data_IF_409737488724
#
_entry.id   IF_409737488724
#
_cell.length_a   1.000
_cell.length_b   1.000
_cell.length_c   1.000
_cell.angle_alpha   90.00
_cell.angle_beta   90.00
_cell.angle_gamma   90.00
#
_symmetry.space_group_name_H-M   'P 1'
#
loop_
_entity.id
_entity.type
_entity.pdbx_description
1 polymer ?
#
# COMPACT_ATOMS: atom_id res chain seq x y z
N UNK A 1 68.28 -5.60 32.45
CA UNK A 1 68.32 -4.32 31.34
C UNK A 1 66.93 -4.62 30.68
N UNK A 2 66.26 -3.88 31.14
CA UNK A 2 64.74 -4.05 30.33
C UNK A 2 64.42 -2.90 29.30
N UNK A 3 64.54 -3.45 28.22
CA UNK A 3 64.54 -2.65 26.86
C UNK A 3 62.75 -1.77 26.72
N UNK A 4 62.53 -0.60 27.09
CA UNK A 4 61.25 -0.25 27.32
C UNK A 4 60.59 0.05 25.68
N UNK A 5 59.63 -0.49 25.15
CA UNK A 5 58.72 -0.28 24.12
C UNK A 5 58.37 1.26 23.83
N UNK A 6 58.58 2.03 22.68
CA UNK A 6 58.49 3.54 22.43
C UNK A 6 56.37 3.99 22.60
N UNK A 7 56.02 4.58 22.67
CA UNK A 7 54.80 5.20 23.63
C UNK A 7 54.42 5.54 21.83
N UNK A 8 53.35 4.87 21.43
CA UNK A 8 52.43 5.03 20.23
C UNK A 8 51.85 6.57 20.41
N UNK A 9 52.20 7.60 19.88
CA UNK A 9 51.73 8.84 19.41
C UNK A 9 50.27 8.67 19.04
N UNK A 10 49.46 9.93 19.69
CA UNK A 10 48.08 9.14 19.77
C UNK A 10 47.56 10.64 18.24
N UNK A 11 46.38 10.34 18.06
CA UNK A 11 46.01 10.67 16.69
C UNK A 11 46.19 12.45 17.08
N UNK A 12 46.44 13.32 16.62
CA UNK A 12 46.39 14.92 16.46
C UNK A 12 44.75 14.76 16.59
N UNK A 13 44.19 15.85 17.48
CA UNK A 13 42.92 16.84 17.82
C UNK A 13 42.63 17.60 16.82
N UNK A 14 41.54 16.76 15.98
CA UNK A 14 41.28 17.87 15.23
C UNK A 14 40.92 19.26 15.47
N UNK A 15 41.15 20.32 14.93
CA UNK A 15 41.12 21.56 15.12
C UNK A 15 39.42 21.84 14.52
N UNK A 16 38.62 22.49 15.57
CA UNK A 16 37.46 22.85 15.44
C UNK A 16 36.92 23.43 14.23
N UNK A 17 37.49 24.50 14.01
CA UNK A 17 37.64 25.88 13.72
C UNK A 17 38.71 25.67 11.38
N UNK A 18 38.97 24.38 11.88
CA UNK A 18 39.98 24.29 10.39
C UNK A 18 38.74 24.47 9.29
N UNK A 19 39.52 25.72 8.11
CA UNK A 19 38.27 25.38 6.77
C UNK A 19 38.09 24.03 6.27
N UNK A 20 36.94 23.28 6.07
CA UNK A 20 36.43 22.15 5.23
C UNK A 20 37.17 22.51 4.11
N UNK A 21 38.37 21.77 3.90
CA UNK A 21 38.39 21.26 2.32
C UNK A 21 37.76 20.78 1.73
N UNK A 22 37.75 22.02 -0.03
CA UNK A 22 36.21 21.54 -0.71
C UNK A 22 37.29 20.76 -1.53
N UNK A 23 37.50 19.30 -1.37
CA UNK A 23 38.33 18.42 -2.88
C UNK A 23 37.16 18.78 -3.72
N UNK A 24 37.24 20.06 -4.72
CA UNK A 24 36.94 20.12 -6.00
C UNK A 24 37.06 18.33 -6.96
N UNK A 25 36.45 17.46 -6.58
CA UNK A 25 36.61 16.46 -7.75
C UNK A 25 36.59 16.54 -8.86
N UNK A 26 37.02 16.27 -10.13
CA UNK A 26 37.17 16.45 -11.43
C UNK A 26 35.43 15.53 -11.88
N UNK A 27 35.14 16.59 -12.48
CA UNK A 27 33.80 15.69 -13.15
C UNK A 27 33.43 14.55 -13.53
N UNK A 28 34.98 13.90 -13.98
CA UNK A 28 35.13 12.50 -14.05
C UNK A 28 35.34 11.32 -12.91
N UNK A 29 35.90 12.03 -12.08
CA UNK A 29 36.21 11.52 -10.70
C UNK A 29 34.83 11.84 -9.68
N UNK A 30 33.95 12.46 -9.60
CA UNK A 30 32.68 12.32 -9.14
C UNK A 30 31.16 11.55 -10.44
N UNK A 31 31.45 11.35 -11.55
CA UNK A 31 30.86 10.43 -12.13
C UNK A 31 30.94 8.62 -11.79
N UNK A 32 32.81 8.51 -11.81
CA UNK A 32 32.88 7.04 -11.23
C UNK A 32 32.70 7.31 -9.22
N UNK A 33 32.82 7.58 -8.66
CA UNK A 33 32.21 7.73 -7.54
C UNK A 33 30.74 7.14 -7.41
N UNK A 34 30.10 8.18 -8.14
CA UNK A 34 27.93 7.79 -8.38
C UNK A 34 27.96 6.37 -9.22
N UNK A 35 28.59 5.84 -10.19
CA UNK A 35 28.52 4.94 -10.42
C UNK A 35 28.88 3.71 -9.46
N UNK A 36 30.23 4.03 -8.90
CA UNK A 36 30.62 2.84 -7.96
C UNK A 36 29.05 2.57 -6.90
N UNK A 37 28.68 4.03 -6.46
CA UNK A 37 27.72 4.26 -5.50
C UNK A 37 26.54 3.36 -5.98
N UNK A 38 26.08 3.68 -7.53
CA UNK A 38 24.75 3.33 -7.80
C UNK A 38 24.95 1.05 -7.91
N UNK A 39 26.00 1.13 -8.50
CA UNK A 39 26.71 -0.66 -8.21
C UNK A 39 26.75 -1.07 -6.80
N UNK A 40 27.02 -0.82 -5.98
CA UNK A 40 26.98 -1.61 -4.47
C UNK A 40 25.46 -1.05 -4.25
N UNK A 41 25.10 -0.48 -4.19
CA UNK A 41 22.99 0.03 -4.00
C UNK A 41 22.61 -1.27 -5.01
N UNK A 42 22.96 -1.31 -5.97
CA UNK A 42 21.92 -2.86 -6.87
C UNK A 42 22.16 -4.10 -6.31
N UNK A 43 23.54 -4.03 -6.16
CA UNK A 43 24.30 -5.72 -5.32
C UNK A 43 23.64 -5.68 -3.92
N UNK A 44 23.50 -4.97 -3.12
CA UNK A 44 22.77 -4.71 -1.78
C UNK A 44 21.03 -5.38 -1.85
N UNK A 45 20.87 -4.33 -2.78
CA UNK A 45 19.23 -5.09 -3.05
C UNK A 45 19.33 -6.67 -3.58
N UNK A 46 20.47 -6.90 -4.54
CA UNK A 46 19.81 -8.09 -5.31
C UNK A 46 20.24 -9.35 -4.30
N UNK A 47 21.34 -9.48 -3.40
CA UNK A 47 21.46 -9.58 -2.23
C UNK A 47 20.45 -10.19 -1.09
N UNK A 48 19.63 -8.60 -0.86
CA UNK A 48 18.61 -8.98 0.50
C UNK A 48 17.06 -9.71 -0.42
N UNK A 49 17.13 -9.33 -2.19
CA UNK A 49 16.04 -10.13 -2.74
C UNK A 49 16.09 -11.68 -2.56
N UNK A 50 17.72 -11.67 -3.23
CA UNK A 50 18.29 -13.88 -3.46
C UNK A 50 17.93 -14.03 -1.74
N UNK A 51 17.99 -13.45 -0.35
CA UNK A 51 17.86 -14.04 0.83
C UNK A 51 16.81 -13.88 1.31
N UNK A 52 15.67 -12.80 0.69
CA UNK A 52 14.19 -12.90 0.76
C UNK A 52 13.88 -14.54 0.34
N UNK A 53 14.24 -14.64 -1.34
CA UNK A 53 13.71 -15.68 -1.94
C UNK A 53 13.67 -17.11 -1.49
N UNK A 54 14.98 -16.61 -0.87
CA UNK A 54 15.60 -18.72 -0.37
C UNK A 54 14.97 -18.72 1.11
N UNK A 55 14.26 -17.72 1.94
CA UNK A 55 13.80 -17.73 3.09
C UNK A 55 12.33 -18.27 2.80
N UNK A 56 11.72 -17.70 1.65
CA UNK A 56 10.42 -17.81 1.43
C UNK A 56 10.14 -19.40 1.37
N UNK A 57 11.10 -20.33 0.53
CA UNK A 57 11.66 -21.49 -0.54
C UNK A 57 11.54 -22.59 1.10
N UNK A 58 12.09 -21.75 2.09
CA UNK A 58 12.44 -22.95 3.34
C UNK A 58 11.15 -23.02 3.99
N UNK A 59 10.65 -21.53 3.88
CA UNK A 59 8.92 -21.89 4.79
C UNK A 59 7.94 -22.61 3.89
N UNK A 60 7.44 -22.81 2.81
CA UNK A 60 7.03 -23.72 1.59
C UNK A 60 7.28 -24.65 1.72
N UNK A 61 8.55 -24.97 1.66
CA UNK A 61 8.89 -26.47 2.11
C UNK A 61 8.28 -26.73 3.97
N UNK A 62 8.27 -26.46 4.87
CA UNK A 62 8.12 -26.17 6.34
C UNK A 62 7.21 -26.35 6.31
N UNK A 63 5.64 -25.89 5.49
CA UNK A 63 4.59 -25.52 5.33
C UNK A 63 3.98 -27.29 4.62
N UNK A 64 4.60 -27.31 3.60
CA UNK A 64 4.60 -28.72 2.49
C UNK A 64 4.53 -29.37 3.24
N UNK A 65 5.67 -30.01 4.34
CA UNK A 65 5.83 -30.96 5.43
C UNK A 65 5.07 -31.31 6.35
N UNK A 66 4.51 -30.14 6.78
CA UNK A 66 3.33 -29.90 8.09
C UNK A 66 1.72 -30.43 7.70
N UNK A 67 1.54 -29.74 6.22
CA UNK A 67 0.53 -30.29 5.52
C UNK A 67 0.13 -31.50 5.25
N UNK A 68 1.51 -32.24 4.66
CA UNK A 68 1.56 -33.55 4.52
C UNK A 68 1.49 -34.57 6.10
N UNK A 69 1.92 -34.32 6.94
CA UNK A 69 2.04 -34.68 8.11
C UNK A 69 0.19 -34.27 8.75
N UNK A 70 -0.19 -33.52 8.35
CA UNK A 70 -1.62 -33.34 9.09
C UNK A 70 -2.78 -34.19 8.44
N UNK A 71 -2.30 -34.44 6.94
CA UNK A 71 -3.17 -35.37 6.18
C UNK A 71 -3.14 -36.51 6.13
N UNK A 72 -1.59 -37.19 6.43
CA UNK A 72 -1.34 -39.21 6.86
C UNK A 72 -2.38 -39.10 8.46
N UNK A 73 -2.07 -37.74 9.36
CA UNK A 73 -2.71 -37.97 10.67
C UNK A 73 -3.92 -38.24 10.54
N UNK A 74 -4.93 -37.43 9.39
CA UNK A 74 -6.38 -37.21 9.23
C UNK A 74 -6.62 -38.95 8.31
N UNK A 75 -5.66 -39.39 8.13
CA UNK A 75 -6.18 -40.60 7.19
C UNK A 75 -5.90 -42.08 8.05
N UNK A 76 -5.79 -41.64 9.28
CA UNK A 76 -5.32 -42.63 10.62
C UNK A 76 -4.06 -43.59 10.56
N UNK A 77 -3.16 -42.66 9.92
CA UNK A 77 -1.43 -43.42 9.69
C UNK A 77 -0.96 -42.92 11.16
N UNK A 78 -1.32 -44.26 12.20
CA UNK A 78 -0.88 -44.64 13.37
C UNK A 78 1.10 -43.93 13.62
N UNK A 79 1.47 -43.81 12.78
CA UNK A 79 2.91 -43.37 12.56
C UNK A 79 3.06 -42.10 12.09
N UNK A 80 2.11 -41.60 12.11
CA UNK A 80 2.44 -39.87 11.74
C UNK A 80 1.74 -39.08 13.20
N UNK A 81 2.58 -38.40 13.83
CA UNK A 81 2.54 -37.69 15.15
C UNK A 81 2.48 -36.29 14.21
N UNK A 82 1.47 -35.39 14.61
CA UNK A 82 1.71 -33.90 14.64
C UNK A 82 1.81 -33.24 16.02
N UNK A 83 2.93 -33.12 16.50
CA UNK A 83 3.25 -32.32 17.48
C UNK A 83 2.22 -31.02 18.16
N UNK A 84 1.99 -30.47 18.75
CA UNK A 84 1.10 -29.22 19.06
C UNK A 84 2.21 -28.30 18.89
N UNK A 85 3.26 -28.53 19.16
CA UNK A 85 4.23 -27.28 19.03
C UNK A 85 4.65 -27.04 17.74
N UNK A 86 4.16 -28.22 16.01
CA UNK A 86 4.20 -27.66 15.15
C UNK A 86 3.29 -26.66 14.73
N UNK A 87 1.96 -26.79 15.81
CA UNK A 87 1.16 -26.06 14.98
C UNK A 87 0.83 -24.43 15.52
N UNK A 88 1.69 -24.71 16.72
CA UNK A 88 2.33 -23.17 17.45
C UNK A 88 2.98 -22.35 16.89
N UNK A 89 3.75 -23.12 16.60
CA UNK A 89 5.53 -22.30 15.77
C UNK A 89 5.31 -21.91 14.68
N UNK A 90 3.53 -22.08 13.59
CA UNK A 90 2.94 -21.30 12.70
C UNK A 90 2.88 -20.01 12.46
N UNK A 91 2.53 -19.52 13.56
CA UNK A 91 2.15 -18.19 13.75
C UNK A 91 3.19 -17.22 14.03
N UNK A 92 4.69 -18.27 14.72
CA UNK A 92 5.34 -17.56 14.96
C UNK A 92 6.51 -17.73 13.40
N UNK A 93 6.41 -18.68 12.60
CA UNK A 93 7.21 -18.73 11.15
C UNK A 93 6.21 -17.48 10.24
N UNK A 94 5.45 -17.42 10.58
CA UNK A 94 4.69 -16.78 9.51
C UNK A 94 4.93 -14.98 9.87
N UNK A 95 5.12 -14.66 11.41
CA UNK A 95 5.44 -13.74 11.63
C UNK A 95 6.82 -13.18 11.54
N UNK A 96 7.80 -14.46 11.75
CA UNK A 96 9.10 -14.04 11.13
C UNK A 96 9.53 -14.38 9.48
N UNK A 97 8.48 -14.57 8.66
CA UNK A 97 8.79 -14.35 7.32
C UNK A 97 8.26 -13.42 6.84
N UNK A 98 7.00 -12.71 7.47
CA UNK A 98 6.18 -11.36 7.01
C UNK A 98 7.80 -10.47 7.71
N UNK A 99 8.41 -10.77 8.41
CA UNK A 99 9.45 -9.80 8.68
C UNK A 99 8.30 -8.83 9.94
N UNK A 100 9.12 -8.42 10.70
CA UNK A 100 8.61 -6.68 11.60
C UNK A 100 7.87 -5.99 10.19
N UNK A 101 6.76 -6.55 9.81
CA UNK A 101 5.78 -6.02 8.31
C UNK A 101 5.52 -4.71 9.41
N UNK A 102 6.25 -3.26 9.46
CA UNK A 102 5.90 -2.01 9.34
C UNK A 102 4.50 -1.82 9.54
N UNK A 103 3.59 -1.73 10.34
CA UNK A 103 1.95 -1.48 10.22
C UNK A 103 1.61 -0.16 9.70
N UNK A 104 1.58 0.13 8.42
CA UNK A 104 1.55 1.09 7.48
C UNK A 104 0.73 1.99 7.56
N UNK A 105 -0.65 1.64 8.03
CA UNK A 105 -1.95 1.92 8.25
C UNK A 105 -2.76 0.70 9.03
N UNK A 106 -3.03 1.38 10.43
CA UNK A 106 -4.19 0.81 11.31
C UNK A 106 -5.70 1.50 11.18
N UNK A 107 -6.63 1.23 11.42
CA UNK A 107 -7.60 1.82 11.16
C UNK A 107 -8.28 2.03 13.18
N UNK A 108 -8.67 3.23 12.88
CA UNK A 108 -9.14 3.09 14.61
C UNK A 108 -10.67 2.42 14.89
N UNK A 109 -9.95 1.77 16.28
CA UNK A 109 -11.70 1.06 16.43
C UNK A 109 -12.88 1.91 16.22
N UNK A 110 -14.40 1.17 16.43
CA UNK A 110 -15.39 1.81 15.54
C UNK A 110 -15.68 2.18 14.28
N UNK A 111 -15.98 3.44 13.79
CA UNK A 111 -16.78 3.73 12.35
C UNK A 111 -15.56 3.47 11.32
N UNK A 112 -14.53 3.34 11.65
CA UNK A 112 -13.41 3.44 10.72
C UNK A 112 -12.81 1.84 10.42
N UNK A 113 -12.67 1.01 11.48
CA UNK A 113 -12.57 -0.59 11.29
C UNK A 113 -13.95 -0.94 10.70
N UNK A 114 -15.43 -0.47 11.21
CA UNK A 114 -16.55 -0.86 10.47
C UNK A 114 -16.85 -0.58 8.92
N UNK A 115 -16.33 0.47 8.37
CA UNK A 115 -16.01 0.84 6.87
C UNK A 115 -15.14 -0.41 6.35
N UNK A 116 -14.21 -0.39 6.71
CA UNK A 116 -12.98 -1.20 6.26
C UNK A 116 -13.13 -2.90 5.94
N UNK A 117 -14.05 -3.33 7.54
CA UNK A 117 -14.44 -4.54 6.90
C UNK A 117 -15.82 -4.65 6.63
N UNK A 118 -16.51 -4.04 6.04
CA UNK A 118 -18.23 -4.20 5.77
C UNK A 118 -17.90 -5.15 4.39
N UNK A 119 -18.72 -5.68 4.11
CA UNK A 119 -19.21 -6.51 3.19
C UNK A 119 -19.62 -6.08 2.02
N UNK A 120 -20.56 -5.13 2.10
CA UNK A 120 -21.91 -4.71 1.42
C UNK A 120 -20.60 -3.84 0.40
N UNK A 121 -21.66 -4.16 -0.60
CA UNK A 121 -21.73 -3.46 -2.37
C UNK A 121 -21.45 -1.74 -2.20
N UNK A 122 -22.19 -1.51 -1.76
CA UNK A 122 -22.19 0.02 -1.30
C UNK A 122 -22.39 0.61 0.19
N UNK A 123 -21.10 1.20 0.48
CA UNK A 123 -21.15 2.08 1.52
C UNK A 123 -21.11 2.75 1.79
N UNK A 124 -21.04 4.09 3.14
CA UNK A 124 -20.82 5.38 3.17
C UNK A 124 -20.29 5.28 4.73
N UNK A 125 -19.31 5.92 4.84
CA UNK A 125 -18.85 6.21 5.98
C UNK A 125 -19.15 7.87 6.34
N UNK A 126 -20.30 8.17 6.84
CA UNK A 126 -20.49 9.44 7.48
C UNK A 126 -20.07 9.86 8.78
N UNK A 127 -19.61 11.22 8.91
CA UNK A 127 -19.50 11.72 10.03
C UNK A 127 -18.53 13.25 10.09
N UNK A 128 -18.63 13.35 11.50
CA UNK A 128 -17.80 14.91 11.61
C UNK A 128 -16.52 14.69 10.72
N UNK A 129 -15.49 15.89 10.41
CA UNK A 129 -14.24 16.26 9.98
C UNK A 129 -13.14 15.47 11.14
N UNK A 130 -12.14 15.01 10.70
CA UNK A 130 -11.08 14.93 11.63
C UNK A 130 -11.14 13.06 11.86
N UNK A 131 -12.44 12.29 11.56
CA UNK A 131 -12.95 11.22 11.85
C UNK A 131 -12.19 9.55 11.17
N UNK A 132 -10.97 10.33 10.35
CA UNK A 132 -9.87 9.52 9.33
C UNK A 132 -11.13 8.99 7.97
N UNK A 133 -11.81 9.27 7.70
CA UNK A 133 -12.69 8.67 6.35
C UNK A 133 -11.86 9.24 5.45
N UNK A 134 -10.91 9.60 5.38
CA UNK A 134 -10.39 10.00 3.66
C UNK A 134 -9.27 8.94 4.09
N UNK A 135 -8.63 8.94 5.07
CA UNK A 135 -7.71 7.88 5.25
C UNK A 135 -8.07 6.23 4.68
N UNK A 136 -9.15 5.87 5.58
CA UNK A 136 -9.85 4.70 4.80
C UNK A 136 -10.33 4.64 3.85
N UNK A 137 -10.68 5.81 3.27
CA UNK A 137 -11.50 5.60 1.47
C UNK A 137 -9.91 5.35 0.78
N UNK A 138 -8.73 5.47 1.21
CA UNK A 138 -7.45 5.67 0.47
C UNK A 138 -6.78 4.46 0.68
N UNK A 139 -7.04 3.68 1.99
CA UNK A 139 -6.37 2.29 2.21
C UNK A 139 -7.31 1.41 1.33
N UNK A 140 -8.23 1.19 1.59
CA UNK A 140 -9.60 0.30 1.05
C UNK A 140 -9.27 -0.51 -0.17
N UNK A 141 -9.29 0.37 -1.58
CA UNK A 141 -8.75 -0.11 -2.68
C UNK A 141 -7.68 -1.12 -2.48
N UNK A 142 -6.68 -0.69 -1.41
CA UNK A 142 -5.05 -1.15 -1.60
C UNK A 142 -5.32 -2.79 -1.66
N UNK A 143 -6.49 -3.52 -1.25
CA UNK A 143 -6.33 -4.77 -0.97
C UNK A 143 -6.56 -5.39 -1.98
N UNK A 144 -6.97 -4.81 -3.32
CA UNK A 144 -6.86 -5.92 -4.64
C UNK A 144 -5.63 -5.04 -5.36
N UNK A 145 -4.92 -4.43 -4.86
CA UNK A 145 -3.47 -3.89 -5.54
C UNK A 145 -2.13 -5.20 -5.98
N UNK A 146 -2.48 -6.16 -5.36
CA UNK A 146 -1.90 -7.70 -6.07
C UNK A 146 -2.62 -8.02 -7.11
N UNK A 147 -3.69 -7.78 -7.41
CA UNK A 147 -4.09 -8.19 -9.01
C UNK A 147 -4.03 -7.30 -10.22
N UNK A 148 -3.08 -7.71 -10.98
CA UNK A 148 -2.76 -6.69 -12.40
C UNK A 148 -3.89 -6.06 -12.75
N UNK A 149 -4.72 -6.63 -12.68
CA UNK A 149 -6.16 -5.97 -13.41
C UNK A 149 -7.20 -5.48 -13.17
N UNK A 150 -6.42 -5.14 -11.23
CA UNK A 150 -7.12 -4.24 -10.15
C UNK A 150 -7.48 -2.40 -11.15
N UNK A 151 -8.94 -2.03 -11.16
CA UNK A 151 -8.73 -0.57 -11.60
C UNK A 151 -9.64 -0.26 -10.54
N UNK A 152 -9.31 0.84 -10.17
CA UNK A 152 -10.06 1.74 -8.88
C UNK A 152 -9.69 3.30 -9.43
N UNK A 153 -11.36 3.42 -9.09
CA UNK A 153 -11.23 5.27 -9.80
C UNK A 153 -11.73 5.76 -8.18
N UNK A 154 -10.95 6.99 -7.82
CA UNK A 154 -11.22 8.08 -6.57
C UNK A 154 -11.79 9.08 -7.10
N UNK A 155 -12.47 9.74 -6.51
CA UNK A 155 -13.42 10.70 -7.02
C UNK A 155 -13.45 11.86 -5.99
N UNK A 156 -13.17 12.99 -6.51
CA UNK A 156 -14.12 14.32 -5.58
C UNK A 156 -14.06 15.45 -6.08
N UNK A 157 -14.85 16.33 -5.45
CA UNK A 157 -15.86 17.32 -6.12
C UNK A 157 -14.73 18.39 -7.42
N UNK A 158 -13.60 18.98 -6.35
CA UNK A 158 -12.83 20.08 -6.84
C UNK A 158 -11.36 19.29 -7.01
N UNK A 159 -10.72 20.05 -7.39
CA UNK A 159 -8.90 19.50 -7.85
C UNK A 159 -8.48 20.32 -7.03
N UNK A 160 -8.39 21.07 -5.91
CA UNK A 160 -7.90 21.55 -4.60
C UNK A 160 -8.11 19.88 -3.40
N UNK A 161 -9.04 20.01 -3.57
CA UNK A 161 -9.84 18.99 -2.66
C UNK A 161 -8.67 17.36 -3.21
N UNK A 162 -8.86 17.75 -4.18
CA UNK A 162 -8.14 16.43 -4.57
C UNK A 162 -6.55 15.85 -5.01
N UNK A 163 -6.01 17.18 -4.60
CA UNK A 163 -4.66 17.15 -4.19
C UNK A 163 -4.31 17.10 -2.82
N UNK A 164 -5.26 17.39 -1.88
CA UNK A 164 -5.25 16.97 -0.55
C UNK A 164 -5.24 15.48 -0.64
N UNK A 165 -6.28 14.92 -1.06
CA UNK A 165 -5.81 13.34 -1.27
C UNK A 165 -4.71 12.75 -1.91
N UNK A 166 -4.29 13.15 -2.94
CA UNK A 166 -2.87 12.88 -3.56
C UNK A 166 -2.12 12.80 -2.87
N UNK A 167 -1.57 13.66 -2.18
CA UNK A 167 -0.85 14.22 -1.01
C UNK A 167 -0.84 12.89 -0.03
N UNK A 168 -1.49 12.91 0.34
CA UNK A 168 -1.81 11.97 1.87
C UNK A 168 -1.64 10.44 0.95
N UNK A 169 -2.04 10.14 -0.32
CA UNK A 169 -2.01 8.57 -1.02
C UNK A 169 -0.63 8.20 -1.41
N UNK A 170 0.08 9.44 -1.57
CA UNK A 170 1.65 9.47 -1.61
C UNK A 170 2.23 8.69 0.06
N UNK A 171 1.77 9.36 0.93
CA UNK A 171 2.65 8.76 2.36
C UNK A 171 1.84 7.82 2.71
N UNK A 172 0.81 7.03 2.24
CA UNK A 172 0.17 5.55 2.25
C UNK A 172 0.42 4.55 1.47
N UNK A 173 0.69 4.99 0.18
CA UNK A 173 0.61 3.78 -0.72
C UNK A 173 2.27 3.77 -1.61
N UNK A 174 3.36 4.47 -1.45
CA UNK A 174 4.85 4.22 -1.42
C UNK A 174 5.26 3.80 -0.08
N UNK A 175 4.86 3.94 0.96
CA UNK A 175 5.00 2.87 2.19
C UNK A 175 4.15 0.85 2.24
N UNK A 176 2.79 1.22 1.51
CA UNK A 176 2.46 -0.07 1.25
C UNK A 176 3.15 -1.05 0.33
N UNK A 177 3.38 -0.40 -0.80
CA UNK A 177 3.53 -1.26 -1.71
C UNK A 177 5.21 -0.39 -2.28
N UNK A 178 6.01 -0.47 -1.83
CA UNK A 178 7.54 -0.41 -2.15
C UNK A 178 7.46 -0.21 -4.10
N UNK A 179 7.85 0.89 -4.50
CA UNK A 179 7.51 0.84 -5.90
C UNK A 179 6.78 1.10 -6.65
N UNK A 180 5.09 1.51 -6.21
CA UNK A 180 4.25 2.18 -6.73
C UNK A 180 4.74 3.45 -7.35
N UNK A 181 4.28 4.12 -8.11
CA UNK A 181 4.39 5.52 -8.86
C UNK A 181 3.38 6.03 -9.20
N UNK A 182 3.02 6.97 -8.85
CA UNK A 182 1.89 8.41 -9.36
C UNK A 182 2.39 8.84 -10.54
N UNK A 183 1.80 8.89 -11.30
CA UNK A 183 1.79 9.03 -12.85
C UNK A 183 1.03 10.73 -12.76
N UNK A 184 1.87 12.14 -12.99
CA UNK A 184 0.97 13.08 -12.56
C UNK A 184 0.33 13.00 -13.82
N UNK A 185 0.58 12.76 -14.75
CA UNK A 185 0.09 13.85 -16.32
C UNK A 185 -1.59 13.01 -16.19
N UNK A 186 -1.47 12.06 -15.70
CA UNK A 186 -2.66 10.70 -15.69
C UNK A 186 -3.35 11.08 -14.53
N UNK A 187 -3.28 11.50 -13.55
CA UNK A 187 -3.38 11.42 -11.83
C UNK A 187 -3.47 9.75 -11.29
N UNK A 188 -2.61 9.02 -11.91
CA UNK A 188 -3.18 7.62 -11.82
C UNK A 188 -2.13 6.96 -10.99
N UNK A 189 -2.19 6.50 -9.97
CA UNK A 189 -1.05 5.46 -9.01
C UNK A 189 -0.82 3.96 -9.99
N UNK A 190 0.40 3.45 -10.31
CA UNK A 190 -0.12 2.57 -11.07
C UNK A 190 1.05 1.28 -9.80
N UNK A 191 0.57 0.29 -9.53
CA UNK A 191 1.17 -0.28 -8.67
C UNK A 191 2.06 -1.50 -9.54
N UNK A 192 3.47 -2.05 -8.28
CA UNK A 192 4.11 -2.97 -9.17
C UNK A 192 3.58 -4.32 -9.86
N UNK A 193 2.02 -4.57 -9.49
CA UNK A 193 1.65 -5.91 -10.02
C UNK A 193 1.05 -5.44 -11.00
N UNK A 194 0.95 -4.13 -11.48
CA UNK A 194 0.09 -3.34 -12.84
C UNK A 194 -1.50 -2.90 -12.44
N UNK A 195 -2.05 -3.27 -11.06
CA UNK A 195 -2.75 -2.42 -10.77
C UNK A 195 -2.71 -1.30 -11.13
N UNK A 196 -4.30 -0.45 -11.09
CA UNK A 196 -3.85 0.97 -11.33
C UNK A 196 -5.39 1.92 -10.34
N UNK A 197 -5.08 3.07 -9.83
CA UNK A 197 -5.96 3.64 -9.20
C UNK A 197 -6.15 5.35 -9.57
N UNK A 198 -7.29 5.46 -10.50
CA UNK A 198 -7.05 6.97 -11.09
C UNK A 198 -7.80 7.65 -10.11
N UNK A 199 -6.96 8.64 -9.98
CA UNK A 199 -7.58 10.31 -9.06
C UNK A 199 -7.67 11.03 -10.19
N UNK A 200 -9.07 11.71 -9.58
CA UNK A 200 -9.93 12.22 -10.74
C UNK A 200 -11.00 13.35 -9.63
N UNK A 201 -11.52 14.64 -10.78
CA UNK A 201 -12.39 15.40 -10.18
C UNK A 201 -13.57 15.43 -11.14
N UNK A 202 -14.46 16.30 -10.15
CA UNK A 202 -16.11 16.47 -11.13
C UNK A 202 -16.70 17.88 -10.81
N UNK A 203 -16.09 18.66 -11.24
CA UNK A 203 -16.78 19.74 -11.13
C UNK A 203 -18.32 20.26 -11.04
N UNK A 204 -18.41 19.54 -12.74
CA UNK A 204 -19.83 19.16 -12.74
C UNK A 204 -20.57 18.29 -13.60
N UNK A 205 -21.77 17.72 -12.63
CA UNK A 205 -22.07 16.30 -12.69
C UNK A 205 -22.75 15.37 -14.02
N UNK A 206 -22.58 16.36 -14.98
CA UNK A 206 -22.75 16.14 -16.37
C UNK A 206 -21.59 15.55 -16.90
N UNK A 207 -20.34 15.78 -16.62
CA UNK A 207 -18.98 15.61 -16.73
C UNK A 207 -18.78 14.04 -16.18
N UNK A 208 -19.38 13.61 -15.78
CA UNK A 208 -19.40 11.75 -15.20
C UNK A 208 -19.94 11.14 -16.67
N UNK A 209 -20.31 11.42 -17.75
CA UNK A 209 -19.80 10.82 -18.91
C UNK A 209 -18.76 10.68 -19.75
N UNK A 210 -17.92 11.37 -19.00
CA UNK A 210 -16.49 11.07 -19.39
C UNK A 210 -15.64 9.62 -19.30
N UNK A 211 -16.79 8.80 -18.60
CA UNK A 211 -16.43 7.58 -18.28
C UNK A 211 -17.02 6.49 -18.71
N UNK A 212 -17.56 6.75 -19.72
CA UNK A 212 -18.25 5.91 -20.67
C UNK A 212 -17.31 5.04 -21.88
N UNK A 213 -17.36 3.78 -21.59
CA UNK A 213 -17.00 2.31 -21.97
C UNK A 213 -15.44 2.38 -20.38
N UNK A 214 -15.60 3.30 -19.85
CA UNK A 214 -14.60 2.95 -18.68
C UNK A 214 -15.17 1.45 -18.07
N UNK A 215 -14.34 0.39 -17.73
CA UNK A 215 -14.51 0.22 -16.20
C UNK A 215 -13.91 -0.25 -15.10
N UNK A 216 -14.07 -0.35 -13.59
CA UNK A 216 -13.18 -0.45 -12.47
C UNK A 216 -14.41 -1.35 -11.76
N UNK A 217 -13.43 -2.26 -10.73
CA UNK A 217 -13.81 -2.93 -10.24
C UNK A 217 -13.91 -2.34 -8.49
N UNK A 218 -13.74 -1.07 -8.13
CA UNK A 218 -13.56 -0.40 -7.04
C UNK A 218 -13.92 1.23 -7.47
N UNK A 219 -14.72 1.68 -6.87
CA UNK A 219 -15.15 3.23 -6.63
C UNK A 219 -15.25 3.66 -5.84
N UNK A 220 -14.09 5.06 -5.19
CA UNK A 220 -14.55 5.84 -4.09
C UNK A 220 -14.67 6.87 -4.24
N UNK A 221 -16.30 7.57 -3.84
CA UNK A 221 -16.41 8.98 -3.94
C UNK A 221 -16.48 9.58 -2.45
N UNK A 222 -15.17 10.92 -2.46
CA UNK A 222 -15.16 11.51 -1.11
C UNK A 222 -15.93 12.68 -1.13
N UNK A 223 -16.46 12.46 0.11
CA UNK A 223 -17.43 13.59 0.21
C UNK A 223 -18.78 13.83 -1.26
N UNK A 224 -19.19 12.86 -0.46
CA UNK A 224 -20.48 12.39 -1.64
C UNK A 224 -21.78 13.25 -1.56
N UNK A 225 -21.83 13.97 -0.54
CA UNK A 225 -23.12 15.16 -0.17
C UNK A 225 -22.87 16.30 -0.84
N UNK A 226 -21.46 16.70 -1.83
CA UNK A 226 -21.37 17.55 -2.38
C UNK A 226 -21.70 17.57 -3.57
N UNK A 227 -22.41 16.48 -4.48
CA UNK A 227 -23.19 16.14 -5.47
C UNK A 227 -24.86 16.39 -5.19
N UNK A 228 -25.05 17.51 -5.99
CA UNK A 228 -26.49 17.55 -5.60
C UNK A 228 -27.56 16.70 -5.77
N UNK A 229 -27.05 15.58 -6.53
CA UNK A 229 -28.31 14.63 -7.22
C UNK A 229 -27.41 13.17 -6.85
N UNK A 230 -28.08 12.33 -7.32
CA UNK A 230 -27.61 10.51 -7.00
C UNK A 230 -27.24 10.07 -8.96
N UNK A 231 -26.87 11.17 -9.74
CA UNK A 231 -26.90 11.12 -10.87
C UNK A 231 -25.57 10.35 -11.29
N UNK A 232 -24.58 11.00 -10.12
CA UNK A 232 -22.93 10.83 -10.48
C UNK A 232 -22.98 9.19 -9.97
N UNK A 233 -23.39 9.02 -8.97
CA UNK A 233 -23.29 8.06 -8.17
C UNK A 233 -24.01 7.11 -8.91
N UNK A 234 -25.19 6.90 -9.48
CA UNK A 234 -25.53 6.45 -10.42
C UNK A 234 -25.21 5.72 -11.88
N UNK A 235 -25.07 6.37 -12.17
CA UNK A 235 -23.92 6.82 -13.42
C UNK A 235 -22.92 5.77 -13.18
N UNK A 236 -21.72 5.96 -12.03
CA UNK A 236 -20.45 5.47 -11.45
C UNK A 236 -20.61 4.07 -11.48
N UNK A 237 -22.19 3.47 -10.41
CA UNK A 237 -22.25 2.37 -10.14
C UNK A 237 -22.42 1.25 -11.00
N UNK A 238 -23.15 2.20 -12.67
CA UNK A 238 -23.80 1.38 -13.73
C UNK A 238 -21.66 1.08 -14.26
N UNK A 239 -20.44 1.53 -13.95
CA UNK A 239 -19.18 1.20 -14.20
C UNK A 239 -18.38 0.52 -13.38
N UNK A 240 -18.98 -0.60 -12.35
CA UNK A 240 -18.35 -1.50 -11.61
C UNK A 240 -18.61 -2.53 -12.23
N UNK A 241 -17.50 -3.04 -13.25
CA UNK A 241 -17.46 -4.20 -13.78
C UNK A 241 -16.30 -5.17 -13.90
N UNK A 242 -16.28 -6.00 -13.68
CA UNK A 242 -14.39 -6.75 -14.40
C UNK A 242 -14.61 -8.06 -15.10
N UNK A 243 -13.91 -8.28 -16.03
CA UNK A 243 -13.58 -9.51 -16.74
C UNK A 243 -13.25 -10.65 -15.55
N UNK A 244 -12.21 -9.93 -14.83
CA UNK A 244 -10.91 -11.28 -13.88
C UNK A 244 -12.32 -11.83 -13.23
N UNK A 245 -12.25 -13.27 -12.60
CA UNK A 245 -12.76 -13.90 -11.89
C UNK A 245 -12.71 -13.41 -10.37
N UNK A 246 -11.66 -13.08 -9.88
CA UNK A 246 -11.44 -12.57 -8.11
C UNK A 246 -12.62 -11.02 -7.62
N UNK A 247 -11.57 -10.68 -8.83
CA UNK A 247 -12.39 -9.05 -8.94
C UNK A 247 -14.32 -8.99 -9.19
N UNK A 248 -14.86 -9.99 -10.17
CA UNK A 248 -15.95 -9.69 -10.27
C UNK A 248 -16.77 -10.18 -9.20
N UNK A 249 -16.37 -10.57 -8.33
CA UNK A 249 -17.04 -10.97 -7.00
C UNK A 249 -16.90 -9.90 -5.99
N UNK A 250 -15.61 -9.07 -6.31
CA UNK A 250 -15.36 -7.46 -5.35
C UNK A 250 -15.86 -6.43 -5.78
N UNK A 251 -17.05 -6.29 -7.09
CA UNK A 251 -17.87 -5.21 -7.55
C UNK A 251 -18.03 -4.20 -6.32
N UNK A 252 -17.84 -3.05 -5.66
CA UNK A 252 -17.99 -2.13 -4.82
C UNK A 252 -17.85 -0.33 -4.68
N UNK A 253 -18.49 -0.35 -4.08
CA UNK A 253 -18.13 1.54 -3.72
C UNK A 253 -18.08 2.13 -3.03
N UNK A 254 -17.16 2.66 -2.30
CA UNK A 254 -16.83 3.46 -1.17
C UNK A 254 -17.34 4.64 -1.25
N UNK A 255 -18.25 5.78 -0.28
CA UNK A 255 -18.40 6.70 0.07
C UNK A 255 -18.16 7.53 1.42
N UNK A 256 -17.59 8.47 1.28
CA UNK A 256 -17.32 9.02 2.37
C UNK A 256 -18.25 10.57 2.19
N UNK A 257 -18.60 10.98 3.67
CA UNK A 257 -19.36 12.32 3.71
C UNK A 257 -19.63 13.06 5.04
N UNK A 258 -19.19 14.05 5.15
CA UNK A 258 -19.25 15.53 6.31
C UNK A 258 -21.09 15.40 6.41
N UNK A 259 -21.43 15.65 7.85
CA UNK A 259 -22.55 16.04 7.90
C UNK A 259 -23.19 17.33 7.02
N UNK A 260 -24.34 17.49 6.57
CA UNK A 260 -24.73 18.49 5.50
C UNK A 260 -24.69 18.57 4.33
N UNK A 261 -24.59 19.16 3.40
CA UNK A 261 -24.16 19.53 2.40
C UNK A 261 -25.44 19.61 1.17
N UNK A 262 -25.18 19.92 -0.16
CA UNK A 262 -26.35 19.99 -0.74
C UNK A 262 -27.10 18.92 -1.45
N UNK A 263 -26.20 17.81 -1.52
CA UNK A 263 -26.65 16.31 -1.72
C UNK A 263 -26.93 15.21 -0.35
N UNK A 264 -27.18 15.74 0.82
CA UNK A 264 -27.51 15.12 2.08
C UNK A 264 -28.81 14.75 2.11
N UNK A 265 -29.86 15.57 1.23
CA UNK A 265 -30.98 14.51 1.19
C UNK A 265 -31.40 13.59 0.73
N UNK A 266 -30.42 13.61 -0.54
CA UNK A 266 -30.77 12.22 -0.91
C UNK A 266 -29.97 11.25 -0.49
N UNK A 267 -28.83 11.34 -0.18
CA UNK A 267 -27.80 10.31 0.34
C UNK A 267 -28.20 9.34 1.58
N UNK A 268 -29.21 10.31 2.84
CA UNK A 268 -30.06 9.67 3.20
C UNK A 268 -30.85 8.99 3.37
N UNK A 269 -31.77 8.87 1.91
CA UNK A 269 -32.60 8.34 1.70
C UNK A 269 -31.99 7.35 0.80
N UNK A 270 -30.93 6.76 0.63
CA UNK A 270 -30.44 6.16 -0.05
C UNK A 270 -29.56 4.50 0.82
#
# INVERSE_FOLDING_TARGET
MAETAPKRRGRPKKDPNAPKATYNLSTRERARRAATKRVNAAKKRAEKTSKAAEDRRRYARKLEQTTTKVEKALKGDSSATVDLGDLDALPSAVADLVGESEVVFQPNDGPQTDFLSAGERDVLYGGAAGGGKSFALLADPLRYCHNPNHRGLLLRRTLDELTELIDKSRQLYTKAFPGAKFRESKSTWVFPSGATIWFTYLDKDKDVTRFQGQAFNWIGIDEITQYPTPYVWDYLRSRLRSTDPELQQHLYMRCTANPGGVGGWWVKKT
#
